data_IF_340020429711
#
_entry.id   IF_340020429711
#
_cell.length_a   1.000
_cell.length_b   1.000
_cell.length_c   1.000
_cell.angle_alpha   90.00
_cell.angle_beta   90.00
_cell.angle_gamma   90.00
#
_symmetry.space_group_name_H-M   'P 1'
#
loop_
_entity.id
_entity.type
_entity.pdbx_description
1 polymer ?
#
# COMPACT_ATOMS: atom_id res chain seq x y z
N UNK A 1 10.74 -8.10 -13.32
CA UNK A 1 10.39 -9.40 -12.47
C UNK A 1 9.63 -10.37 -13.23
N UNK A 2 8.91 -11.40 -13.41
CA UNK A 2 7.81 -12.02 -13.94
C UNK A 2 7.21 -12.24 -12.37
N UNK A 3 5.62 -12.16 -12.83
CA UNK A 3 4.38 -12.21 -11.98
C UNK A 3 4.59 -13.79 -11.59
N UNK A 4 4.87 -13.55 -9.66
CA UNK A 4 4.34 -15.03 -9.64
C UNK A 4 3.10 -15.89 -9.60
N UNK A 5 2.20 -15.49 -9.66
CA UNK A 5 0.54 -15.70 -9.98
C UNK A 5 0.48 -15.98 -11.54
N UNK A 6 0.23 -15.33 -12.66
CA UNK A 6 0.03 -15.46 -13.81
C UNK A 6 1.66 -15.20 -14.77
N UNK A 7 2.95 -15.52 -14.32
CA UNK A 7 3.89 -15.29 -15.15
C UNK A 7 4.22 -14.43 -15.85
N UNK A 8 3.42 -13.27 -16.04
CA UNK A 8 3.51 -12.29 -17.03
C UNK A 8 4.41 -11.46 -16.73
N UNK A 9 4.57 -10.24 -17.52
CA UNK A 9 5.43 -9.10 -16.81
C UNK A 9 5.14 -7.95 -16.03
N UNK A 10 5.83 -8.08 -14.65
CA UNK A 10 5.73 -6.83 -13.93
C UNK A 10 6.39 -5.82 -14.33
N UNK A 11 6.29 -4.37 -14.39
CA UNK A 11 6.10 -3.36 -14.49
C UNK A 11 5.86 -2.24 -13.53
N UNK A 12 7.01 -1.16 -13.58
CA UNK A 12 6.80 0.46 -12.38
C UNK A 12 5.31 0.55 -12.42
N UNK A 13 4.48 0.85 -11.28
CA UNK A 13 3.55 1.35 -11.43
C UNK A 13 3.01 1.84 -9.44
N UNK A 14 1.81 1.98 -9.82
CA UNK A 14 1.27 2.30 -8.07
C UNK A 14 -0.08 1.41 -7.50
N UNK A 15 -0.10 1.07 -6.20
CA UNK A 15 -0.96 0.12 -5.67
C UNK A 15 -2.03 1.01 -4.79
N UNK A 16 -2.86 0.48 -4.06
CA UNK A 16 -3.70 1.28 -3.08
C UNK A 16 -3.46 0.01 -1.94
N UNK A 17 -2.68 0.31 -0.67
CA UNK A 17 -2.54 -0.55 0.44
C UNK A 17 -3.74 -0.75 1.62
N UNK A 18 -4.71 -1.05 1.81
CA UNK A 18 -5.52 -0.96 3.31
C UNK A 18 -5.08 -1.75 4.23
N UNK A 19 -4.98 -0.84 5.28
CA UNK A 19 -4.73 -1.48 6.86
C UNK A 19 -5.69 -1.17 7.65
N UNK A 20 -6.01 -2.53 8.37
CA UNK A 20 -6.97 -2.56 9.63
C UNK A 20 -6.23 -2.73 10.60
N UNK A 21 -7.03 -1.15 11.75
CA UNK A 21 -6.29 -0.62 12.56
C UNK A 21 -7.00 -1.48 13.87
N UNK A 22 -6.77 -1.37 15.02
CA UNK A 22 -7.43 -1.75 16.05
C UNK A 22 -8.67 -1.36 16.59
N UNK A 23 -9.46 -1.63 16.18
CA UNK A 23 -10.79 -1.43 16.70
C UNK A 23 -11.67 -1.67 15.65
N UNK A 24 -13.11 -1.94 15.66
CA UNK A 24 -14.02 -2.51 15.12
C UNK A 24 -14.08 -1.11 14.01
N UNK A 25 -14.01 -1.97 12.71
CA UNK A 25 -14.47 -1.51 11.61
C UNK A 25 -13.37 -0.06 10.97
N UNK A 26 -12.21 -0.33 11.73
CA UNK A 26 -11.14 1.10 11.35
C UNK A 26 -10.18 0.34 10.52
N UNK A 27 -10.62 1.37 9.27
CA UNK A 27 -9.75 1.34 8.15
C UNK A 27 -8.49 2.51 7.40
N UNK A 28 -7.53 2.58 7.28
CA UNK A 28 -6.59 3.35 7.02
C UNK A 28 -5.87 3.00 5.37
N UNK A 29 -6.11 3.39 4.21
CA UNK A 29 -6.06 3.23 2.60
C UNK A 29 -4.79 4.12 2.65
N UNK A 30 -3.48 3.63 2.67
CA UNK A 30 -2.93 4.06 2.13
C UNK A 30 -2.54 4.34 0.23
N UNK A 31 -2.69 5.46 -0.41
CA UNK A 31 -2.86 5.44 -1.94
C UNK A 31 -1.71 5.67 -2.35
N UNK A 32 -1.57 5.38 -3.57
CA UNK A 32 -0.45 5.67 -4.52
C UNK A 32 0.87 5.50 -4.24
N UNK A 33 0.89 3.97 -3.91
CA UNK A 33 2.23 3.33 -3.35
C UNK A 33 2.96 3.07 -4.42
N UNK A 34 4.51 2.87 -4.31
CA UNK A 34 4.45 2.93 -5.55
C UNK A 34 5.38 1.00 -5.70
N UNK A 35 5.12 0.70 -6.73
CA UNK A 35 4.68 -0.84 -6.53
C UNK A 35 5.28 -1.01 -8.16
N UNK A 36 5.58 -2.71 -7.80
CA UNK A 36 5.75 -3.50 -9.30
C UNK A 36 4.18 -4.10 -9.58
N UNK A 37 3.77 -3.78 -10.68
CA UNK A 37 2.47 -4.02 -11.37
C UNK A 37 2.16 -4.99 -12.46
N UNK A 38 1.98 -6.39 -12.63
CA UNK A 38 1.64 -6.74 -13.71
C UNK A 38 0.69 -6.48 -14.42
N UNK A 39 1.30 -6.51 -15.77
CA UNK A 39 0.78 -5.87 -17.02
C UNK A 39 -0.92 -6.71 -17.36
N UNK A 40 -0.56 -8.09 -16.82
CA UNK A 40 -1.60 -8.85 -17.34
C UNK A 40 -2.59 -9.24 -16.69
N UNK A 41 -2.40 -9.41 -15.26
CA UNK A 41 -3.36 -9.61 -14.23
C UNK A 41 -3.95 -8.74 -12.87
N UNK A 42 -3.09 -7.36 -13.31
CA UNK A 42 -3.04 -6.77 -12.20
C UNK A 42 -2.18 -6.83 -10.81
N UNK A 43 -1.75 -8.23 -10.78
CA UNK A 43 -1.25 -8.40 -9.14
C UNK A 43 -0.25 -7.85 -8.99
N UNK A 44 -0.05 -7.14 -7.29
CA UNK A 44 1.05 -6.26 -7.35
C UNK A 44 2.16 -6.56 -6.41
N UNK A 45 3.09 -5.92 -6.23
CA UNK A 45 4.39 -6.14 -5.63
C UNK A 45 5.10 -5.15 -5.44
N UNK A 46 5.05 -4.95 -3.65
CA UNK A 46 5.31 -4.03 -2.96
C UNK A 46 6.74 -4.20 -2.26
N UNK A 47 7.85 -3.45 -2.89
CA UNK A 47 9.12 -3.31 -2.15
C UNK A 47 9.20 -3.34 -0.24
N UNK A 48 9.83 -3.93 0.22
CA UNK A 48 10.04 -4.18 1.66
C UNK A 48 10.58 -2.73 2.46
N UNK A 49 11.03 -1.82 1.80
CA UNK A 49 11.46 -0.43 2.06
C UNK A 49 10.15 0.05 1.86
N UNK A 50 9.59 0.38 1.03
CA UNK A 50 8.36 1.06 0.54
C UNK A 50 7.31 0.71 1.69
N UNK A 51 6.85 -0.63 2.25
CA UNK A 51 6.38 -1.54 2.79
C UNK A 51 6.45 -0.52 4.23
N UNK A 52 8.15 -0.81 4.57
CA UNK A 52 8.49 0.17 5.84
C UNK A 52 7.87 1.53 5.87
N UNK A 53 8.07 2.11 5.08
CA UNK A 53 7.37 3.25 5.07
C UNK A 53 6.22 3.79 5.03
N UNK A 54 5.26 2.65 4.80
CA UNK A 54 3.64 2.66 4.76
C UNK A 54 3.07 2.38 6.47
N UNK A 55 4.10 1.20 6.84
CA UNK A 55 3.85 1.35 8.10
C UNK A 55 3.94 2.82 9.15
N UNK A 56 5.07 3.24 8.81
CA UNK A 56 5.41 4.15 9.78
C UNK A 56 3.73 5.17 9.09
N UNK A 57 3.90 5.64 8.31
CA UNK A 57 2.55 6.33 7.88
C UNK A 57 1.27 6.03 8.78
N UNK A 58 1.22 4.66 8.79
CA UNK A 58 0.03 3.97 9.59
C UNK A 58 0.10 4.21 11.19
N UNK A 59 1.12 3.91 11.39
CA UNK A 59 1.60 4.26 13.08
C UNK A 59 1.69 5.88 13.56
N UNK A 60 1.58 6.85 12.56
CA UNK A 60 1.37 8.27 12.38
C UNK A 60 -0.52 8.49 12.66
N UNK A 61 -0.77 8.13 11.75
CA UNK A 61 -2.07 8.51 11.80
C UNK A 61 -2.88 7.84 12.58
N UNK A 62 -2.68 6.53 13.33
CA UNK A 62 -2.91 5.87 14.33
C UNK A 62 -2.92 7.21 15.86
N UNK A 63 -1.57 7.48 15.50
CA UNK A 63 -1.25 7.83 17.10
C UNK A 63 -2.33 9.83 17.48
N UNK A 64 -2.58 10.03 15.59
CA UNK A 64 -3.17 11.09 15.77
C UNK A 64 -4.98 11.04 15.72
N UNK A 65 -4.78 9.77 16.38
CA UNK A 65 -6.71 9.26 16.65
C UNK A 65 -7.33 8.92 15.78
N UNK A 66 -6.86 9.01 14.29
CA UNK A 66 -7.66 8.63 13.04
C UNK A 66 -7.96 7.27 12.91
N UNK A 67 -8.90 6.89 12.88
CA UNK A 67 -9.45 5.84 12.73
C UNK A 67 -10.46 5.15 11.37
N UNK A 68 -10.39 6.16 10.61
CA UNK A 68 -10.77 5.79 9.04
C UNK A 68 -10.19 7.01 7.98
N UNK A 69 -9.71 6.38 7.15
CA UNK A 69 -9.27 7.37 5.81
C UNK A 69 -8.46 7.01 5.07
N UNK A 70 -8.56 7.92 3.93
CA UNK A 70 -7.26 7.96 2.46
C UNK A 70 -6.42 8.54 2.86
N UNK A 71 -5.23 8.27 3.06
CA UNK A 71 -3.75 8.91 2.84
C UNK A 71 -3.05 8.94 1.37
N UNK A 72 -2.43 9.82 0.78
CA UNK A 72 -1.72 9.67 -0.57
C UNK A 72 0.00 9.41 0.04
N UNK A 73 0.56 8.48 -0.27
CA UNK A 73 1.68 7.90 0.04
C UNK A 73 2.66 8.98 -0.35
N UNK A 74 2.62 9.62 -1.34
CA UNK A 74 3.71 11.03 -1.43
C UNK A 74 3.50 11.93 -0.81
N UNK A 75 2.42 12.28 -0.23
CA UNK A 75 1.79 13.91 0.89
C UNK A 75 2.20 13.20 2.09
N UNK A 76 2.50 11.65 2.46
CA UNK A 76 2.53 11.37 4.14
C UNK A 76 4.18 10.76 4.42
N UNK A 77 4.80 10.67 3.01
CA UNK A 77 6.11 9.80 3.05
C UNK A 77 7.44 11.07 3.81
#
# INVERSE_FOLDING_TARGET
MKCPLCKGRMVPGKTNLPFTVEGDGNVIVVTSVPALVCEQCGDDFVEIDVVRRVEKIVARIERDGISMGLVEYGRAA
#
